data_IF_846767543220
#
_entry.id   IF_846767543220
#
_cell.length_a   1.000
_cell.length_b   1.000
_cell.length_c   1.000
_cell.angle_alpha   90.00
_cell.angle_beta   90.00
_cell.angle_gamma   90.00
#
_symmetry.space_group_name_H-M   'P 1'
#
loop_
_entity.id
_entity.type
_entity.pdbx_description
1 polymer ?
#
# COMPACT_ATOMS: atom_id res chain seq x y z
N UNK A 1 -26.00 6.07 -57.63
CA UNK A 1 -25.33 5.87 -56.60
C UNK A 1 -23.66 5.95 -56.31
N UNK A 2 -22.48 6.28 -57.40
CA UNK A 2 -21.29 6.78 -57.52
C UNK A 2 -21.84 8.13 -57.54
N UNK A 3 -22.12 8.89 -57.39
CA UNK A 3 -21.91 10.75 -57.34
C UNK A 3 -22.05 10.58 -55.89
N UNK A 4 -22.52 10.01 -55.07
CA UNK A 4 -22.75 10.23 -53.37
C UNK A 4 -21.55 9.81 -52.79
N UNK A 5 -20.53 9.05 -52.99
CA UNK A 5 -19.15 8.71 -52.65
C UNK A 5 -18.61 9.54 -52.80
N UNK A 6 -18.42 10.37 -53.94
CA UNK A 6 -17.01 10.85 -54.98
C UNK A 6 -17.18 12.03 -54.08
N UNK A 7 -18.55 12.83 -53.20
CA UNK A 7 -18.37 14.05 -52.89
C UNK A 7 -18.04 13.71 -51.26
N UNK A 8 -18.56 12.64 -50.37
CA UNK A 8 -18.57 12.52 -49.40
C UNK A 8 -16.62 12.61 -49.11
N UNK A 9 -16.13 11.83 -50.15
CA UNK A 9 -14.33 12.16 -50.20
C UNK A 9 -13.51 13.61 -50.34
N UNK A 10 -14.37 14.40 -51.21
CA UNK A 10 -13.85 15.87 -51.30
C UNK A 10 -13.85 16.71 -50.02
N UNK A 11 -15.14 16.36 -49.31
CA UNK A 11 -15.30 17.22 -47.93
C UNK A 11 -14.31 16.81 -46.35
N UNK A 12 -13.55 15.63 -46.70
CA UNK A 12 -12.64 15.43 -45.65
C UNK A 12 -11.53 17.20 -45.83
N UNK A 13 -11.66 17.67 -45.45
CA UNK A 13 -10.59 18.74 -44.96
C UNK A 13 -10.14 18.31 -43.61
N UNK A 14 -9.25 17.67 -44.00
CA UNK A 14 -7.53 16.84 -43.06
C UNK A 14 -7.67 18.03 -42.04
N UNK A 15 -7.56 17.57 -40.58
CA UNK A 15 -6.58 18.21 -39.35
C UNK A 15 -5.71 18.61 -39.78
N UNK A 16 -5.19 19.97 -39.64
CA UNK A 16 -3.65 20.75 -39.69
C UNK A 16 -2.99 19.86 -38.65
N UNK A 17 -1.53 20.21 -39.20
CA UNK A 17 -0.47 19.08 -38.12
C UNK A 17 -0.37 20.38 -37.27
N UNK A 18 -0.44 21.64 -37.66
CA UNK A 18 -0.61 23.02 -36.32
C UNK A 18 -1.66 22.51 -35.47
N UNK A 19 -2.82 22.46 -35.55
CA UNK A 19 -4.25 21.41 -34.38
C UNK A 19 -3.85 20.18 -33.76
N UNK A 20 -3.21 19.53 -34.45
CA UNK A 20 -2.40 18.59 -34.09
C UNK A 20 -1.66 18.97 -32.82
N UNK A 21 -0.69 20.02 -33.11
CA UNK A 21 0.61 20.30 -32.51
C UNK A 21 0.00 21.01 -30.75
N UNK A 22 -0.69 22.32 -31.41
CA UNK A 22 -1.57 22.62 -30.13
C UNK A 22 -2.35 21.53 -29.43
N UNK A 23 -2.85 20.20 -29.58
CA UNK A 23 -3.64 19.92 -28.56
C UNK A 23 -1.95 18.65 -27.76
N UNK A 24 -1.04 18.52 -28.79
CA UNK A 24 -0.43 17.52 -27.61
C UNK A 24 0.51 18.56 -26.65
N UNK A 25 0.67 19.82 -26.94
CA UNK A 25 1.29 20.12 -26.53
C UNK A 25 0.51 20.87 -24.50
N UNK A 26 -0.98 20.80 -25.34
CA UNK A 26 -1.90 20.91 -23.81
C UNK A 26 -1.80 19.81 -22.84
N UNK A 27 -1.91 18.13 -23.67
CA UNK A 27 -1.58 17.18 -23.17
C UNK A 27 -0.33 17.52 -22.37
N UNK A 28 1.13 17.56 -22.72
CA UNK A 28 2.25 17.32 -22.45
C UNK A 28 2.20 18.24 -20.91
N UNK A 29 1.94 19.42 -20.74
CA UNK A 29 1.72 20.08 -20.03
C UNK A 29 0.70 19.89 -18.90
N UNK A 30 -0.63 19.34 -19.36
CA UNK A 30 -1.11 18.81 -17.95
C UNK A 30 -0.57 17.26 -17.39
N UNK A 31 0.23 16.56 -18.40
CA UNK A 31 0.64 15.43 -17.64
C UNK A 31 1.59 15.59 -16.82
N UNK A 32 2.66 16.52 -17.03
CA UNK A 32 3.91 16.84 -16.59
C UNK A 32 3.29 17.42 -14.98
N UNK A 33 2.33 17.55 -14.54
CA UNK A 33 1.50 17.97 -13.30
C UNK A 33 0.72 17.06 -12.57
N UNK A 34 -0.07 16.54 -13.88
CA UNK A 34 -0.99 15.47 -13.22
C UNK A 34 -0.02 14.01 -12.85
N UNK A 35 1.17 13.44 -13.65
CA UNK A 35 1.69 12.36 -13.52
C UNK A 35 2.38 12.08 -12.05
N UNK A 36 3.33 13.00 -11.72
CA UNK A 36 3.62 13.41 -10.23
C UNK A 36 2.77 13.44 -9.04
N UNK A 37 1.76 13.83 -9.40
CA UNK A 37 0.68 14.08 -8.52
C UNK A 37 -0.28 12.64 -7.83
N UNK A 38 -0.76 12.03 -9.35
CA UNK A 38 -1.38 11.04 -9.50
C UNK A 38 -0.57 10.01 -8.69
N UNK A 39 1.05 10.11 -8.85
CA UNK A 39 1.90 9.11 -7.93
C UNK A 39 1.80 8.90 -6.54
N UNK A 40 1.66 9.85 -6.36
CA UNK A 40 2.22 10.70 -4.95
C UNK A 40 0.40 10.20 -3.90
N UNK A 41 -0.75 9.99 -4.51
CA UNK A 41 -1.74 9.59 -3.83
C UNK A 41 -1.89 8.09 -4.00
N UNK A 42 -1.28 7.45 -5.43
CA UNK A 42 -1.19 6.55 -4.79
C UNK A 42 -0.25 5.72 -4.19
N UNK A 43 0.94 6.18 -3.69
CA UNK A 43 1.76 5.57 -2.83
C UNK A 43 1.36 5.53 -1.38
N UNK A 44 0.66 6.85 -1.14
CA UNK A 44 -0.16 7.91 -0.21
C UNK A 44 -1.21 6.28 0.22
N UNK A 45 -2.02 6.10 -0.95
CA UNK A 45 -3.31 4.96 -0.74
C UNK A 45 -2.72 3.35 -0.22
N UNK A 46 -1.26 2.99 -0.73
CA UNK A 46 -1.22 2.09 -0.73
C UNK A 46 -0.26 1.48 0.80
N UNK A 47 0.59 2.91 1.02
CA UNK A 47 1.00 3.00 2.53
C UNK A 47 -0.50 2.65 3.31
N UNK A 48 -1.29 3.40 3.21
CA UNK A 48 -2.37 3.63 4.02
C UNK A 48 -3.24 1.71 4.08
N UNK A 49 -3.38 1.31 2.87
CA UNK A 49 -3.72 -0.13 2.72
C UNK A 49 -2.92 -0.86 3.48
N UNK A 50 -1.54 -0.89 3.06
CA UNK A 50 -0.52 -1.88 4.16
C UNK A 50 -0.83 -1.35 5.42
N UNK A 51 -1.25 -0.60 6.03
CA UNK A 51 -1.70 0.03 7.96
C UNK A 51 -2.92 -1.31 7.95
N UNK A 52 -4.10 -0.38 6.87
CA UNK A 52 -5.51 -1.51 7.04
C UNK A 52 -4.85 -3.09 7.22
N UNK A 53 -4.13 -3.72 6.51
CA UNK A 53 -3.81 -5.04 6.57
C UNK A 53 -3.28 -5.17 8.30
N UNK A 54 -2.36 -4.64 8.21
CA UNK A 54 -1.75 -4.86 9.84
C UNK A 54 -2.85 -4.99 11.04
N UNK A 55 -3.54 -3.79 10.81
CA UNK A 55 -4.76 -3.81 11.80
C UNK A 55 -5.68 -4.54 11.62
N UNK A 56 -6.36 -5.68 10.31
CA UNK A 56 -6.87 -6.50 10.20
C UNK A 56 -6.16 -7.71 10.89
N UNK A 57 -4.84 -8.23 10.89
CA UNK A 57 -4.07 -8.66 11.40
C UNK A 57 -4.21 -8.86 12.82
N UNK A 58 -4.09 -7.56 13.42
CA UNK A 58 -4.09 -7.69 14.92
C UNK A 58 -5.26 -8.18 15.23
N UNK A 59 -6.34 -7.71 14.41
CA UNK A 59 -7.70 -7.95 15.03
C UNK A 59 -7.81 -9.25 14.77
N UNK A 60 -7.64 -9.98 14.11
CA UNK A 60 -8.17 -11.74 13.74
C UNK A 60 -7.24 -12.52 15.03
N UNK A 61 -5.61 -11.77 14.99
CA UNK A 61 -4.40 -12.72 15.96
C UNK A 61 -5.70 -12.32 17.78
N UNK A 62 -6.20 -11.11 17.77
CA UNK A 62 -7.02 -11.30 19.25
C UNK A 62 -8.27 -12.07 19.43
N UNK A 63 -8.47 -12.84 18.26
CA UNK A 63 -9.39 -13.54 18.77
C UNK A 63 -9.00 -15.06 18.44
N UNK A 64 -7.83 -15.10 17.45
CA UNK A 64 -6.99 -16.24 17.96
C UNK A 64 -6.45 -16.67 19.18
N UNK A 65 -6.19 -15.36 19.92
CA UNK A 65 -6.00 -15.89 21.32
C UNK A 65 -6.72 -15.65 22.06
N UNK A 66 -7.98 -15.69 21.58
CA UNK A 66 -9.12 -15.53 23.11
C UNK A 66 -9.46 -16.90 22.66
N UNK A 67 -9.38 -17.77 21.73
CA UNK A 67 -9.22 -18.94 21.44
C UNK A 67 -8.40 -20.46 21.67
N UNK A 68 -7.07 -19.86 21.79
CA UNK A 68 -5.87 -20.16 22.33
C UNK A 68 -4.50 -19.36 23.29
N UNK A 69 -5.40 -18.87 24.24
CA UNK A 69 -5.16 -18.39 25.21
C UNK A 69 -3.54 -18.89 26.08
N UNK A 70 -3.32 -19.91 25.77
CA UNK A 70 -1.98 -20.50 26.12
C UNK A 70 -0.87 -19.92 24.80
N UNK A 71 -1.36 -19.48 23.68
CA UNK A 71 0.19 -18.95 22.85
C UNK A 71 0.64 -17.81 22.84
N UNK A 72 1.72 -18.10 23.21
CA UNK A 72 2.05 -16.72 22.98
C UNK A 72 2.66 -15.31 21.59
N UNK A 73 2.18 -16.32 20.51
CA UNK A 73 2.66 -15.96 19.48
C UNK A 73 2.22 -16.69 18.34
N UNK A 74 1.23 -15.92 17.33
CA UNK A 74 1.12 -16.29 15.58
C UNK A 74 1.40 -15.72 14.85
N UNK A 75 1.34 -16.57 13.53
CA UNK A 75 2.42 -16.01 11.79
C UNK A 75 0.74 -15.41 11.65
N UNK A 76 0.95 -14.99 10.40
CA UNK A 76 0.03 -14.45 9.35
C UNK A 76 -0.24 -15.81 8.54
N UNK A 77 0.72 -16.39 8.39
CA UNK A 77 0.09 -17.99 8.27
C UNK A 77 -0.09 -18.47 8.83
N UNK A 78 -0.63 -18.89 9.80
CA UNK A 78 -1.30 -19.91 10.89
C UNK A 78 -2.51 -19.13 10.92
N UNK A 79 -2.76 -18.13 10.72
CA UNK A 79 -4.15 -17.15 10.69
C UNK A 79 -5.48 -17.32 9.47
N UNK A 80 -3.99 -17.74 8.33
CA UNK A 80 -5.03 -18.07 7.09
C UNK A 80 -5.25 -19.33 7.08
N UNK A 81 -4.26 -20.52 7.71
CA UNK A 81 -4.65 -21.88 8.38
C UNK A 81 -5.65 -22.39 8.97
N UNK A 82 -5.82 -21.48 10.07
CA UNK A 82 -7.02 -21.63 11.08
C UNK A 82 -8.03 -20.69 10.86
N UNK A 83 -8.19 -20.27 9.54
CA UNK A 83 -9.37 -19.66 8.95
C UNK A 83 -9.79 -18.31 9.80
N UNK A 84 -8.71 -17.52 10.51
CA UNK A 84 -8.88 -16.12 11.31
C UNK A 84 -8.61 -15.27 10.50
N UNK A 85 -8.34 -15.60 8.94
CA UNK A 85 -7.84 -14.29 8.41
C UNK A 85 -7.96 -15.32 7.15
N UNK A 86 -8.23 -14.25 5.72
CA UNK A 86 -8.47 -14.59 4.78
C UNK A 86 -7.37 -14.53 3.42
N UNK A 87 -6.41 -13.18 4.06
CA UNK A 87 -5.01 -12.81 3.19
C UNK A 87 -4.49 -12.05 3.76
N UNK A 88 -3.29 -12.53 3.49
CA UNK A 88 -1.92 -11.49 4.25
C UNK A 88 -2.24 -10.12 3.79
N UNK A 89 -2.68 -10.07 2.59
CA UNK A 89 -2.77 -8.66 1.73
C UNK A 89 -1.53 -8.23 1.27
N UNK A 90 -0.36 -7.12 1.62
CA UNK A 90 0.52 -6.58 1.65
C UNK A 90 1.71 -7.15 2.49
N UNK A 91 1.07 -7.58 3.51
CA UNK A 91 1.98 -8.51 4.51
C UNK A 91 2.83 -9.47 4.17
N UNK A 92 3.73 -10.22 4.50
CA UNK A 92 4.16 -11.28 4.51
C UNK A 92 3.60 -12.09 5.25
N UNK A 93 4.13 -13.73 5.12
CA UNK A 93 3.66 -14.98 5.73
C UNK A 93 4.00 -14.98 7.16
N UNK A 94 5.05 -14.60 7.17
CA UNK A 94 6.44 -14.70 8.17
C UNK A 94 5.94 -13.37 9.14
N UNK A 95 4.84 -12.99 9.18
CA UNK A 95 4.79 -11.38 9.87
C UNK A 95 4.14 -12.21 10.94
N UNK A 96 4.20 -11.55 12.60
CA UNK A 96 4.16 -12.25 13.32
C UNK A 96 3.24 -11.31 14.30
N UNK A 97 2.10 -11.63 15.18
CA UNK A 97 1.65 -11.32 16.40
C UNK A 97 2.31 -11.52 17.62
N UNK A 98 3.10 -10.82 18.82
CA UNK A 98 2.77 -11.37 20.07
C UNK A 98 1.48 -11.03 20.93
N UNK A 99 1.22 -12.18 21.92
CA UNK A 99 0.47 -11.89 22.99
C UNK A 99 0.74 -11.56 24.07
N UNK A 100 1.02 -10.31 24.13
CA UNK A 100 1.20 -8.93 25.29
C UNK A 100 0.17 -8.26 24.89
N UNK A 101 0.28 -7.49 26.05
CA UNK A 101 -0.87 -6.23 26.49
C UNK A 101 -0.44 -5.15 26.40
N UNK A 102 -0.95 -4.26 25.50
CA UNK A 102 -1.50 -4.61 24.35
C UNK A 102 -0.97 -5.04 22.94
N UNK A 103 -1.28 -6.07 22.50
CA UNK A 103 -0.73 -6.89 21.25
C UNK A 103 -0.08 -6.25 20.08
N UNK A 104 0.91 -7.03 19.85
CA UNK A 104 2.35 -6.56 19.04
C UNK A 104 2.39 -7.18 17.65
N UNK A 105 2.60 -6.85 16.57
CA UNK A 105 2.74 -6.98 14.69
C UNK A 105 4.23 -6.66 14.75
N UNK A 106 4.69 -8.22 14.39
CA UNK A 106 6.19 -7.60 14.15
C UNK A 106 6.36 -8.44 12.35
N UNK A 107 6.81 -7.70 11.38
CA UNK A 107 7.20 -7.78 10.13
C UNK A 107 8.66 -8.10 10.18
N UNK A 108 9.04 -9.33 9.92
CA UNK A 108 10.65 -9.49 10.05
C UNK A 108 11.02 -8.93 8.49
N UNK A 109 10.25 -9.06 7.57
CA UNK A 109 10.97 -8.84 6.41
C UNK A 109 10.00 -7.46 6.11
N UNK A 110 10.97 -6.11 5.12
CA UNK A 110 10.52 -5.01 5.25
C UNK A 110 9.20 -4.79 3.92
N UNK A 111 7.91 -4.54 3.83
CA UNK A 111 6.78 -4.40 3.64
C UNK A 111 7.15 -3.72 2.24
N UNK A 112 6.80 -3.77 1.64
CA UNK A 112 7.00 -3.19 -0.44
C UNK A 112 5.39 -2.46 -0.37
N UNK A 113 5.31 -1.23 -0.28
CA UNK A 113 4.42 -1.26 -0.93
C UNK A 113 4.17 -0.02 -2.35
N UNK A 114 5.27 0.50 -2.51
CA UNK A 114 5.53 1.27 -3.85
C UNK A 114 6.74 0.92 -4.63
N UNK A 115 6.93 0.48 -5.56
CA UNK A 115 8.52 0.16 -6.29
C UNK A 115 9.47 -0.32 -5.17
N UNK A 116 10.84 0.66 -4.66
CA UNK A 116 11.75 0.15 -3.97
C UNK A 116 11.14 0.85 -2.31
N UNK A 117 10.10 1.41 -2.06
CA UNK A 117 9.19 2.48 -0.82
C UNK A 117 8.78 0.86 -0.09
N UNK A 118 9.28 0.70 1.01
CA UNK A 118 9.13 -0.15 2.20
C UNK A 118 8.66 0.32 3.10
N UNK A 119 7.56 -0.17 4.25
CA UNK A 119 7.55 -0.33 5.76
C UNK A 119 7.87 -1.62 6.69
N UNK A 120 8.28 -1.64 7.38
CA UNK A 120 8.29 -2.60 8.69
C UNK A 120 7.60 -2.04 9.82
N UNK A 121 7.11 -3.11 10.64
CA UNK A 121 6.26 -2.96 11.98
C UNK A 121 7.51 -3.86 12.73
N UNK A 122 7.43 -2.81 14.07
CA UNK A 122 8.52 -3.45 14.98
C UNK A 122 7.72 -3.57 16.45
N UNK A 123 7.50 -4.28 16.61
CA UNK A 123 6.33 -4.64 18.00
C UNK A 123 5.35 -3.39 17.86
N UNK A 124 4.86 -3.72 16.79
CA UNK A 124 3.79 -2.00 16.73
C UNK A 124 2.63 -2.83 17.35
N UNK A 125 2.31 -1.86 17.99
CA UNK A 125 0.47 -1.80 18.64
C UNK A 125 -0.59 -0.97 17.76
N UNK A 126 -1.82 -1.48 17.53
CA UNK A 126 -2.87 -0.78 17.06
C UNK A 126 -2.74 0.92 16.76
N UNK A 127 -2.28 0.84 18.16
CA UNK A 127 -2.51 2.62 18.81
C UNK A 127 -0.84 3.31 17.53
N UNK A 128 0.11 2.96 17.93
CA UNK A 128 0.99 3.31 16.66
C UNK A 128 1.05 3.28 15.38
N UNK A 129 0.31 2.15 14.91
CA UNK A 129 -0.27 2.32 13.67
C UNK A 129 -1.46 3.35 13.15
N UNK A 130 -2.37 3.51 13.94
CA UNK A 130 -3.66 4.33 13.81
C UNK A 130 -2.92 5.83 13.93
N UNK A 131 -1.99 5.95 14.64
CA UNK A 131 -1.76 7.54 14.88
C UNK A 131 -0.62 7.69 14.21
N UNK A 132 0.26 7.12 13.00
CA UNK A 132 0.87 6.65 12.43
C UNK A 132 0.53 8.54 10.89
N UNK A 133 1.17 9.17 11.33
CA UNK A 133 0.79 10.35 10.29
C UNK A 133 1.86 10.30 9.34
N UNK A 134 2.62 9.27 8.98
CA UNK A 134 3.60 9.66 7.69
C UNK A 134 3.04 9.84 6.21
N UNK A 135 3.22 10.12 5.35
CA UNK A 135 2.89 10.09 3.69
C UNK A 135 3.62 8.57 3.50
N UNK A 136 3.27 7.84 2.48
CA UNK A 136 3.59 6.73 1.22
C UNK A 136 4.23 7.57 0.53
N UNK A 137 3.84 9.04 -0.01
CA UNK A 137 4.80 9.65 -0.86
C UNK A 137 5.99 10.09 -0.56
N UNK A 138 6.69 10.32 0.62
CA UNK A 138 7.87 11.18 1.46
C UNK A 138 8.85 10.55 0.89
N UNK A 139 9.52 11.24 0.96
CA UNK A 139 11.33 10.19 0.59
C UNK A 139 11.84 10.04 1.84
N UNK A 140 11.80 8.63 1.76
CA UNK A 140 12.49 8.01 2.31
C UNK A 140 12.93 6.94 2.03
N UNK A 141 14.80 7.00 1.89
CA UNK A 141 15.64 5.71 1.08
C UNK A 141 15.38 4.51 2.14
N UNK A 142 15.54 4.81 3.62
CA UNK A 142 15.91 3.70 4.47
C UNK A 142 14.00 2.99 4.64
N UNK A 143 13.35 3.19 4.10
CA UNK A 143 12.02 2.97 4.16
C UNK A 143 11.32 3.33 5.88
N UNK A 144 9.82 3.37 5.84
CA UNK A 144 9.36 3.63 6.98
C UNK A 144 9.43 2.67 8.07
N UNK A 145 9.50 2.68 9.32
CA UNK A 145 9.74 1.91 10.42
C UNK A 145 7.77 2.29 11.43
N UNK A 146 7.28 1.50 12.05
CA UNK A 146 5.82 1.73 12.32
C UNK A 146 5.97 0.97 14.12
N UNK A 147 5.99 1.37 14.85
CA UNK A 147 6.46 0.33 16.10
C UNK A 147 7.67 1.30 17.30
N UNK A 148 8.07 0.30 18.39
CA UNK A 148 9.38 0.81 18.66
C UNK A 148 10.48 -0.39 18.57
N UNK A 149 11.45 -0.31 18.41
CA UNK A 149 12.70 -1.31 18.16
C UNK A 149 12.75 -1.70 19.89
N UNK A 150 12.39 -3.36 19.33
CA UNK A 150 12.85 -4.34 20.64
C UNK A 150 14.02 -3.54 21.31
N UNK A 151 13.94 -2.50 22.54
CA UNK A 151 14.93 -2.41 23.44
C UNK A 151 15.21 -3.71 24.22
N UNK A 152 16.16 -4.37 23.55
CA UNK A 152 16.74 -5.12 23.63
C UNK A 152 17.69 -5.15 24.97
N UNK A 153 17.01 -5.18 26.44
CA UNK A 153 17.83 -5.55 27.25
C UNK A 153 16.98 -5.01 28.49
N UNK A 154 16.09 -6.08 28.79
CA UNK A 154 15.67 -6.46 30.45
C UNK A 154 16.81 -7.59 30.50
N UNK A 155 17.31 -7.27 31.31
CA UNK A 155 18.56 -8.53 31.19
C UNK A 155 19.93 -7.44 32.74
N UNK A 156 19.18 -7.65 33.88
CA UNK A 156 19.90 -7.74 35.19
C UNK A 156 18.80 -8.08 36.10
#
# INVERSE_FOLDING_TARGET
>A
MKKFLQKKLKDQKGMTLIELLAVIVIIAIIAAIAIPAIGNIIENSRYSAVKSDATNVLSAANIYFTENSDDDKVTVEKLIDDGFLESEGELGEDTFVDNVNPIKITSPTAVIYSGDKTVTFTNATLKEINDDTKKGSDDNESGFTIGTATSSGDGT
#
